data_IF_004452536407
#
_entry.id   IF_004452536407
#
_cell.length_a   1.000
_cell.length_b   1.000
_cell.length_c   1.000
_cell.angle_alpha   90.00
_cell.angle_beta   90.00
_cell.angle_gamma   90.00
#
_symmetry.space_group_name_H-M   'P 1'
#
loop_
_entity.id
_entity.type
_entity.pdbx_description
1 polymer ?
#
# COMPACT_ATOMS: atom_id res chain seq x y z
N UNK A 1 -9.64 11.41 -36.33
CA UNK A 1 -10.44 12.33 -36.13
C UNK A 1 -11.34 12.25 -34.55
N UNK A 2 -11.66 11.07 -34.55
CA UNK A 2 -12.30 10.48 -32.95
C UNK A 2 -11.51 11.44 -31.44
N UNK A 3 -10.60 11.52 -31.53
CA UNK A 3 -9.75 11.94 -30.44
C UNK A 3 -10.34 12.77 -29.93
N UNK A 4 -10.65 13.81 -30.90
CA UNK A 4 -11.26 15.38 -30.68
C UNK A 4 -12.15 15.62 -29.91
N UNK A 5 -13.17 14.78 -30.08
CA UNK A 5 -14.12 14.24 -29.24
C UNK A 5 -14.09 13.62 -27.85
N UNK A 6 -13.28 13.32 -27.23
CA UNK A 6 -12.87 13.04 -26.09
C UNK A 6 -11.99 14.21 -25.13
N UNK A 7 -11.21 14.57 -25.69
CA UNK A 7 -10.22 15.59 -25.53
C UNK A 7 -11.35 17.42 -25.41
N UNK A 8 -12.19 17.26 -25.25
CA UNK A 8 -12.57 19.08 -25.55
C UNK A 8 -12.05 19.75 -24.21
N UNK A 9 -11.55 20.95 -24.32
CA UNK A 9 -11.30 21.96 -23.70
C UNK A 9 -11.75 21.74 -21.69
N UNK A 10 -12.85 21.73 -21.81
CA UNK A 10 -14.25 21.51 -20.78
C UNK A 10 -13.64 20.52 -19.59
N UNK A 11 -13.48 18.88 -20.70
CA UNK A 11 -12.77 17.91 -20.15
C UNK A 11 -11.37 18.10 -19.55
N UNK A 12 -10.56 18.29 -20.00
CA UNK A 12 -8.97 18.03 -19.55
C UNK A 12 -9.33 19.25 -18.75
N UNK A 13 -9.64 20.32 -18.66
CA UNK A 13 -9.61 21.33 -17.20
C UNK A 13 -10.48 20.80 -16.19
N UNK A 14 -11.41 19.60 -16.04
CA UNK A 14 -11.91 19.06 -15.15
C UNK A 14 -10.88 17.76 -14.88
N UNK A 15 -10.29 17.34 -15.42
CA UNK A 15 -9.45 16.15 -15.48
C UNK A 15 -8.18 16.95 -14.32
N UNK A 16 -7.86 17.66 -14.96
CA UNK A 16 -6.70 18.64 -14.57
C UNK A 16 -6.92 19.28 -12.46
N UNK A 17 -7.81 19.87 -12.69
CA UNK A 17 -8.75 20.13 -11.61
C UNK A 17 -8.75 18.69 -10.57
N UNK A 18 -9.55 18.06 -11.35
CA UNK A 18 -9.86 16.81 -10.51
C UNK A 18 -8.47 16.13 -9.70
N UNK A 19 -7.53 15.74 -10.66
CA UNK A 19 -6.27 15.02 -10.30
C UNK A 19 -5.28 15.71 -8.94
N UNK A 20 -5.40 17.15 -9.14
CA UNK A 20 -5.11 17.95 -8.07
C UNK A 20 -5.89 18.33 -6.87
N UNK A 21 -7.06 17.89 -6.76
CA UNK A 21 -7.80 18.33 -6.19
C UNK A 21 -7.76 16.94 -5.26
N UNK A 22 -7.71 15.48 -5.72
CA UNK A 22 -7.50 14.65 -5.48
C UNK A 22 -6.58 13.58 -4.68
N UNK A 23 -4.98 14.62 -5.38
CA UNK A 23 -3.70 14.34 -4.76
C UNK A 23 -3.67 15.37 -3.30
N UNK A 24 -4.30 16.67 -3.87
CA UNK A 24 -4.58 17.22 -2.53
C UNK A 24 -4.88 16.44 -1.29
N UNK A 25 -6.17 16.01 -1.36
CA UNK A 25 -6.79 14.60 -0.32
C UNK A 25 -5.88 13.87 -0.10
N UNK A 26 -5.39 13.22 -0.95
CA UNK A 26 -4.88 12.00 -0.57
C UNK A 26 -3.22 12.48 0.57
N UNK A 27 -2.75 14.01 0.38
CA UNK A 27 -1.58 14.24 0.68
C UNK A 27 -2.17 14.42 2.09
N UNK A 28 -3.51 15.08 2.60
CA UNK A 28 -4.00 15.54 3.70
C UNK A 28 -4.53 14.77 4.82
N UNK A 29 -5.07 13.26 4.10
CA UNK A 29 -5.56 12.17 4.87
C UNK A 29 -4.21 11.18 5.00
N UNK A 30 -2.97 10.87 4.12
CA UNK A 30 -1.71 9.78 4.27
C UNK A 30 -0.96 10.79 5.53
N UNK A 31 -0.94 12.44 5.80
CA UNK A 31 -0.33 13.01 6.38
C UNK A 31 -0.33 12.73 8.13
N UNK A 32 -1.75 12.48 8.43
CA UNK A 32 -1.67 11.76 9.97
C UNK A 32 -1.27 10.42 10.19
N UNK A 33 -1.30 9.43 9.07
CA UNK A 33 -1.43 8.19 8.83
C UNK A 33 -0.01 7.75 8.94
N UNK A 34 1.17 8.27 8.64
CA UNK A 34 2.30 8.72 8.30
C UNK A 34 2.44 8.12 10.58
N UNK A 35 2.15 9.27 10.87
CA UNK A 35 2.85 9.46 12.61
C UNK A 35 1.92 7.97 13.34
N UNK A 36 0.87 7.78 12.56
CA UNK A 36 0.32 6.86 13.32
C UNK A 36 1.08 5.40 12.93
N UNK A 37 1.08 5.22 11.46
CA UNK A 37 2.18 4.00 11.50
C UNK A 37 3.61 4.16 12.12
N UNK A 38 4.13 5.17 11.97
CA UNK A 38 5.26 5.39 12.77
C UNK A 38 5.37 4.49 14.64
N UNK A 39 4.06 5.02 14.86
CA UNK A 39 3.94 4.98 16.08
C UNK A 39 3.05 3.32 16.41
N UNK A 40 2.19 3.07 15.43
CA UNK A 40 1.93 1.67 16.17
C UNK A 40 2.52 0.59 15.51
N UNK A 41 3.27 0.50 13.91
CA UNK A 41 4.00 -0.35 13.40
C UNK A 41 5.52 -0.38 13.36
N UNK A 42 5.96 0.73 14.22
CA UNK A 42 7.69 0.48 14.19
C UNK A 42 8.03 -0.80 14.58
N UNK A 43 8.79 -1.31 14.22
CA UNK A 43 9.58 -2.45 13.57
C UNK A 43 8.39 -3.63 13.56
N UNK A 44 7.35 -3.52 13.31
CA UNK A 44 6.76 -4.27 12.53
C UNK A 44 6.79 -5.43 11.66
N UNK A 45 7.68 -4.82 10.95
CA UNK A 45 8.26 -5.65 9.84
C UNK A 45 9.39 -7.09 9.93
N UNK A 46 9.99 -6.11 11.28
CA UNK A 46 11.02 -7.22 12.13
C UNK A 46 10.56 -7.94 12.73
N UNK A 47 9.19 -8.12 13.75
CA UNK A 47 8.65 -8.92 14.03
C UNK A 47 7.81 -9.52 13.19
N UNK A 48 7.18 -9.53 11.98
CA UNK A 48 6.56 -10.50 11.12
C UNK A 48 7.53 -11.56 10.68
N UNK A 49 8.97 -11.01 10.74
CA UNK A 49 9.87 -11.62 10.24
C UNK A 49 10.65 -12.80 10.99
N UNK A 50 10.57 -12.52 12.72
CA UNK A 50 11.17 -13.33 13.53
C UNK A 50 9.88 -14.24 13.13
N UNK A 51 8.81 -13.68 13.55
CA UNK A 51 7.76 -15.07 14.12
C UNK A 51 7.15 -15.85 12.87
N UNK A 52 6.64 -15.23 11.58
CA UNK A 52 6.75 -15.67 10.26
C UNK A 52 7.81 -16.99 10.53
N UNK A 53 9.23 -16.67 10.19
CA UNK A 53 10.39 -16.95 10.13
C UNK A 53 10.41 -18.06 10.76
N UNK A 54 9.99 -18.11 12.50
CA UNK A 54 9.97 -19.24 13.30
C UNK A 54 8.78 -20.18 13.42
N UNK A 55 7.47 -19.73 12.35
CA UNK A 55 6.74 -20.49 11.90
C UNK A 55 6.81 -21.85 10.82
N UNK A 56 7.62 -21.19 9.77
CA UNK A 56 8.25 -21.71 8.63
C UNK A 56 9.16 -22.93 8.90
N UNK A 57 10.33 -22.34 9.95
CA UNK A 57 11.27 -23.91 10.13
C UNK A 57 11.02 -24.26 11.28
N UNK A 58 9.71 -24.00 11.91
CA UNK A 58 8.57 -25.32 12.50
C UNK A 58 8.23 -26.33 12.17
N UNK A 59 7.55 -25.70 11.12
CA UNK A 59 7.13 -26.54 9.93
C UNK A 59 7.54 -27.31 9.37
N UNK A 60 8.91 -26.57 8.95
CA UNK A 60 9.78 -27.61 7.88
C UNK A 60 10.34 -28.81 9.18
N UNK A 61 10.68 -28.21 10.19
CA UNK A 61 11.24 -29.46 11.63
C UNK A 61 10.41 -30.61 11.18
N UNK A 62 8.74 -30.28 11.53
CA UNK A 62 8.08 -31.38 11.77
C UNK A 62 7.96 -32.19 10.99
N UNK A 63 7.85 -31.73 9.19
CA UNK A 63 8.02 -32.18 7.87
C UNK A 63 8.77 -32.93 7.84
N UNK A 64 9.74 -32.83 8.21
CA UNK A 64 11.56 -32.97 7.70
C UNK A 64 11.50 -34.66 9.37
N UNK A 65 11.32 -34.40 10.53
CA UNK A 65 10.86 -35.69 11.77
C UNK A 65 9.84 -36.31 11.23
N UNK A 66 9.06 -36.23 11.17
CA UNK A 66 7.75 -36.72 11.41
C UNK A 66 6.89 -37.15 9.96
N UNK A 67 7.07 -36.28 8.82
CA UNK A 67 6.50 -36.68 7.71
C UNK A 67 7.38 -37.55 6.70
N UNK A 68 7.86 -38.73 7.42
CA UNK A 68 8.57 -39.90 6.67
C UNK A 68 7.48 -41.07 6.45
#
# INVERSE_FOLDING_TARGET
>A
MFLNTFFTSGRIVFMIFFIIAFIALMIYSYRKDIKNHERYYKGAGKKVIIYGGLIIVIFVAIRFLFGN
#
